data_IF_120705922165
#
_entry.id   IF_120705922165
#
_cell.length_a   1.000
_cell.length_b   1.000
_cell.length_c   1.000
_cell.angle_alpha   90.00
_cell.angle_beta   90.00
_cell.angle_gamma   90.00
#
_symmetry.space_group_name_H-M   'P 1'
#
loop_
_entity.id
_entity.type
_entity.pdbx_description
1 polymer ?
#
# COMPACT_ATOMS: atom_id res chain seq x y z
N UNK A 1 13.48 13.96 10.21
CA UNK A 1 13.76 12.89 10.02
C UNK A 1 12.54 11.64 9.47
N UNK A 2 12.93 11.66 7.99
CA UNK A 2 12.50 10.59 7.62
C UNK A 2 13.01 9.02 7.94
N UNK A 3 11.59 7.83 7.42
CA UNK A 3 12.45 6.50 7.16
C UNK A 3 12.62 5.94 8.76
N UNK A 4 11.90 6.69 10.02
CA UNK A 4 12.00 5.34 11.18
C UNK A 4 11.22 4.16 11.24
N UNK A 5 11.84 3.41 11.57
CA UNK A 5 11.14 2.13 11.39
C UNK A 5 11.54 1.16 12.79
N UNK A 6 10.99 0.29 13.37
CA UNK A 6 11.03 -0.63 14.33
C UNK A 6 12.32 -1.07 14.34
N UNK A 7 13.12 -1.76 15.20
CA UNK A 7 14.03 -2.32 14.99
C UNK A 7 13.54 -3.92 14.35
N UNK A 8 14.67 -4.29 13.83
CA UNK A 8 14.52 -5.15 12.54
C UNK A 8 13.51 -5.12 11.48
N UNK A 9 13.46 -4.05 11.27
CA UNK A 9 12.58 -3.85 10.27
C UNK A 9 13.25 -2.20 9.38
N UNK A 10 12.60 -1.96 8.18
CA UNK A 10 13.15 -0.93 7.41
C UNK A 10 11.63 -0.48 6.56
N UNK A 11 11.45 0.79 6.19
CA UNK A 11 10.57 1.72 5.59
C UNK A 11 10.90 1.39 4.40
N UNK A 12 10.59 1.56 3.18
CA UNK A 12 10.57 1.78 2.20
C UNK A 12 9.74 2.31 1.14
N UNK A 13 9.66 3.81 0.41
CA UNK A 13 8.91 4.34 -0.78
C UNK A 13 9.09 2.97 -1.51
N UNK A 14 8.17 2.66 -1.86
CA UNK A 14 7.94 2.31 -3.51
C UNK A 14 6.58 2.00 -4.39
N UNK A 15 6.77 2.47 -5.75
CA UNK A 15 5.86 2.50 -6.18
C UNK A 15 5.16 1.16 -6.38
N UNK A 16 3.44 0.84 -6.14
CA UNK A 16 3.00 0.23 -6.55
C UNK A 16 2.17 0.07 -7.81
N UNK A 17 1.69 -1.05 -7.91
CA UNK A 17 0.73 -1.21 -9.07
C UNK A 17 -0.56 -2.31 -8.99
N UNK A 18 -1.63 -2.31 -9.22
CA UNK A 18 -2.74 -3.17 -8.96
C UNK A 18 -1.79 -4.89 -8.73
N UNK A 19 -0.68 -5.05 -9.36
CA UNK A 19 -0.01 -6.23 -9.40
C UNK A 19 0.66 -6.41 -8.15
N UNK A 20 1.18 -5.49 -7.91
CA UNK A 20 2.37 -5.17 -6.69
C UNK A 20 1.68 -4.76 -5.55
N UNK A 21 0.61 -4.02 -5.37
CA UNK A 21 0.05 -3.79 -4.04
C UNK A 21 -0.04 -5.09 -3.06
N UNK A 22 0.16 -4.88 -2.01
CA UNK A 22 0.40 -5.76 -0.46
C UNK A 22 -0.33 -5.43 0.15
N UNK A 23 -0.97 -6.28 1.11
CA UNK A 23 -1.69 -5.92 2.56
C UNK A 23 -0.85 -5.46 3.56
N UNK A 24 -0.71 -4.31 4.46
CA UNK A 24 0.19 -3.75 5.33
C UNK A 24 0.93 -2.55 4.45
N UNK A 25 0.80 -2.19 2.91
CA UNK A 25 1.55 -1.00 2.47
C UNK A 25 0.61 -0.17 2.73
N UNK A 26 1.64 0.78 2.91
CA UNK A 26 0.66 2.24 3.48
C UNK A 26 0.59 3.72 2.11
N UNK A 27 -0.52 3.83 2.27
CA UNK A 27 -0.79 4.71 1.10
C UNK A 27 -1.68 5.99 1.68
N UNK A 28 -0.77 7.32 1.18
CA UNK A 28 -1.44 8.78 1.73
C UNK A 28 -2.58 8.68 1.05
N UNK A 29 -3.85 8.78 1.85
CA UNK A 29 -5.42 9.01 1.08
C UNK A 29 -6.24 10.50 1.48
N UNK A 30 -6.05 11.86 1.01
CA UNK A 30 -6.13 12.84 1.40
C UNK A 30 -5.65 13.58 2.74
N UNK A 31 -4.29 12.97 2.36
CA UNK A 31 -3.20 13.58 3.28
C UNK A 31 -3.23 12.63 4.69
N UNK A 32 -3.62 11.38 4.95
CA UNK A 32 -3.68 10.46 5.83
C UNK A 32 -3.06 9.33 5.04
N UNK A 33 -1.83 8.87 6.21
CA UNK A 33 -1.57 7.38 6.02
C UNK A 33 -2.61 6.56 5.98
N UNK A 34 -3.09 5.52 5.34
CA UNK A 34 -4.24 4.64 5.56
C UNK A 34 -3.06 2.65 5.05
N UNK A 35 -3.42 2.22 5.78
CA UNK A 35 -2.68 1.15 5.88
C UNK A 35 -3.64 0.02 5.51
N UNK A 36 -3.30 -0.76 3.82
CA UNK A 36 -3.99 -1.67 3.33
C UNK A 36 -3.97 -3.14 3.94
N UNK A 37 -5.34 -3.49 4.27
CA UNK A 37 -5.50 -4.34 5.20
C UNK A 37 -6.51 -5.61 4.49
N UNK A 38 -6.79 -5.35 3.26
CA UNK A 38 -7.24 -6.49 2.17
C UNK A 38 -7.66 -6.33 0.58
N UNK A 39 -7.13 -7.26 0.06
CA UNK A 39 -7.15 -6.93 -1.61
C UNK A 39 -8.53 -8.00 -2.28
N UNK A 40 -8.93 -7.35 -2.87
CA UNK A 40 -9.53 -7.87 -3.81
C UNK A 40 -9.68 -8.04 -5.71
N UNK A 41 -9.69 -8.82 -6.06
CA UNK A 41 -8.70 -8.74 -7.34
C UNK A 41 -10.49 -8.83 -8.38
N UNK A 42 -10.30 -7.61 -8.94
CA UNK A 42 -11.78 -7.08 -10.31
C UNK A 42 -10.72 -7.57 -11.62
N UNK A 43 -11.79 -7.38 -12.07
CA UNK A 43 -11.92 -7.70 -13.89
C UNK A 43 -10.71 -6.65 -14.31
N UNK A 44 -10.68 -7.22 -15.57
CA UNK A 44 -9.77 -6.11 -16.09
C UNK A 44 -8.20 -5.54 -15.64
N UNK A 45 -7.67 -6.61 -14.79
CA UNK A 45 -6.35 -6.35 -13.53
C UNK A 45 -6.46 -4.94 -13.15
N UNK A 46 -7.55 -4.92 -12.49
CA UNK A 46 -8.14 -4.20 -11.55
C UNK A 46 -7.74 -5.12 -9.93
N UNK A 47 -7.64 -4.11 -8.78
CA UNK A 47 -7.79 -4.59 -7.81
C UNK A 47 -8.32 -3.55 -6.66
N UNK A 48 -9.48 -3.71 -6.06
CA UNK A 48 -9.76 -3.31 -4.93
C UNK A 48 -9.13 -3.36 -3.44
N UNK A 49 -8.84 -2.15 -3.18
CA UNK A 49 -8.20 -2.29 -1.57
C UNK A 49 -8.94 -1.23 -0.94
N UNK A 50 -8.81 -2.18 0.50
CA UNK A 50 -9.70 -1.98 1.70
C UNK A 50 -8.28 -1.39 2.74
N UNK A 51 -8.97 -0.40 3.61
CA UNK A 51 -7.67 0.50 4.38
C UNK A 51 -8.34 0.16 6.11
N UNK A 52 -7.49 -0.11 6.60
CA UNK A 52 -8.01 0.29 8.41
C UNK A 52 -9.08 0.74 8.72
N UNK A 53 -8.65 2.00 7.77
CA UNK A 53 -9.33 3.69 8.12
C UNK A 53 -10.90 2.89 7.85
N UNK A 54 -10.88 2.07 7.10
CA UNK A 54 -12.30 1.72 6.21
C UNK A 54 -12.66 2.59 5.10
N UNK A 55 -11.51 3.34 4.83
CA UNK A 55 -11.39 3.71 3.29
C UNK A 55 -11.46 2.37 2.26
N UNK A 56 -11.88 2.90 0.87
CA UNK A 56 -11.72 1.59 0.05
C UNK A 56 -11.17 2.85 -1.27
N UNK A 57 -10.07 2.36 -1.85
CA UNK A 57 -9.72 2.68 -2.99
C UNK A 57 -9.67 1.22 -4.37
N UNK A 58 -10.39 1.69 -5.71
CA UNK A 58 -10.15 0.80 -6.75
C UNK A 58 -8.60 1.21 -7.51
N UNK A 59 -7.62 0.41 -7.66
CA UNK A 59 -6.40 0.89 -8.54
C UNK A 59 -6.41 -0.64 -9.95
N UNK A 60 -6.48 0.32 -11.02
CA UNK A 60 -6.54 0.02 -12.26
C UNK A 60 -5.57 -0.46 -12.46
N UNK A 61 -5.61 -1.04 -13.99
CA UNK A 61 -4.03 -2.06 -14.14
C UNK A 61 -3.40 -0.70 -14.49
N UNK A 62 -3.77 0.10 -14.78
CA UNK A 62 -2.46 1.52 -15.51
C UNK A 62 -2.17 2.43 -13.89
N UNK A 63 -3.14 1.66 -12.82
CA UNK A 63 -2.78 2.56 -11.60
C UNK A 63 -1.51 3.10 -11.32
N UNK A 64 -0.82 3.65 -10.80
CA UNK A 64 0.70 3.72 -9.79
C UNK A 64 0.30 4.57 -8.86
N UNK A 65 0.85 4.13 -7.55
CA UNK A 65 0.70 4.85 -6.42
C UNK A 65 1.72 4.62 -5.33
N UNK A 66 2.60 5.82 -4.78
CA UNK A 66 3.52 5.77 -3.76
C UNK A 66 2.76 5.10 -2.26
N UNK A 67 3.74 3.60 -1.84
CA UNK A 67 3.22 3.24 -0.94
C UNK A 67 4.28 3.22 0.21
N UNK A 68 4.43 3.48 1.19
CA UNK A 68 5.72 2.92 2.17
C UNK A 68 5.26 1.54 2.76
N UNK A 69 6.06 0.53 2.35
CA UNK A 69 6.22 -0.94 2.80
C UNK A 69 7.19 -0.97 3.63
N UNK A 70 6.81 -1.99 5.02
CA UNK A 70 7.79 -1.94 5.67
C UNK A 70 8.54 -3.54 5.44
N UNK A 71 9.65 -3.26 5.18
CA UNK A 71 10.71 -4.27 4.83
C UNK A 71 11.52 -5.30 6.16
N UNK A 72 11.37 -6.26 5.97
CA UNK A 72 11.83 -7.38 7.33
C UNK A 72 13.44 -7.16 6.91
N UNK A 73 14.37 -6.52 7.79
CA UNK A 73 15.51 -7.11 7.93
C UNK A 73 15.96 -8.01 8.62
N UNK A 74 17.13 -8.71 7.94
CA UNK A 74 17.07 -10.72 8.55
C UNK A 74 19.04 -10.51 9.25
#
# INVERSE_FOLDING_TARGET
>A
MSGWAPSGALAANIEITSISVRRGDVIQIGGQPCRVTDLVQLPAGAKRLFFESGEVLTMHARSRLIALRMMRKW
#
